data_IF_539588724178
#
_entry.id   IF_539588724178
#
_cell.length_a   1.000
_cell.length_b   1.000
_cell.length_c   1.000
_cell.angle_alpha   90.00
_cell.angle_beta   90.00
_cell.angle_gamma   90.00
#
_symmetry.space_group_name_H-M   'P 1'
#
loop_
_entity.id
_entity.type
_entity.pdbx_description
1 polymer ?
#
# COMPACT_ATOMS: atom_id res chain seq x y z
N UNK A 1 -26.88 -9.62 -26.12
CA UNK A 1 -26.54 -8.13 -25.83
C UNK A 1 -26.25 -7.42 -26.87
N UNK A 2 -25.72 -6.25 -26.62
CA UNK A 2 -24.86 -5.15 -27.65
C UNK A 2 -23.67 -5.07 -27.53
N UNK A 3 -22.71 -5.15 -28.86
CA UNK A 3 -21.33 -4.79 -28.24
C UNK A 3 -20.99 -3.18 -28.06
N UNK A 4 -20.15 -3.23 -26.90
CA UNK A 4 -20.37 -1.58 -26.55
C UNK A 4 -19.45 -0.68 -27.52
N UNK A 5 -18.60 -1.29 -28.22
CA UNK A 5 -17.29 -1.02 -29.47
C UNK A 5 -18.32 -0.92 -30.56
N UNK A 6 -19.04 -1.48 -31.43
CA UNK A 6 -19.30 -1.22 -32.65
C UNK A 6 -20.90 -1.72 -33.10
N UNK A 7 -21.93 -1.73 -31.60
CA UNK A 7 -23.38 -1.61 -31.51
C UNK A 7 -24.06 -2.89 -32.21
N UNK A 8 -22.98 -3.70 -32.74
CA UNK A 8 -23.53 -5.11 -32.99
C UNK A 8 -24.55 -5.67 -31.96
N UNK A 9 -25.54 -6.24 -32.45
CA UNK A 9 -26.16 -7.74 -31.34
C UNK A 9 -25.37 -8.79 -31.55
N UNK A 10 -25.20 -9.09 -30.32
CA UNK A 10 -24.23 -10.39 -30.59
C UNK A 10 -25.21 -11.67 -29.16
N UNK A 11 -24.98 -12.85 -29.38
CA UNK A 11 -25.61 -13.79 -28.20
C UNK A 11 -25.43 -13.50 -26.53
N UNK A 12 -26.10 -13.75 -26.03
CA UNK A 12 -26.06 -13.44 -24.60
C UNK A 12 -24.45 -14.40 -24.23
N UNK A 13 -23.87 -15.27 -24.63
CA UNK A 13 -23.04 -16.26 -24.31
C UNK A 13 -21.84 -15.72 -24.91
N UNK A 14 -22.04 -15.01 -26.23
CA UNK A 14 -21.12 -14.64 -26.53
C UNK A 14 -19.95 -14.27 -26.05
N UNK A 15 -18.48 -14.66 -26.00
CA UNK A 15 -16.81 -13.84 -25.15
C UNK A 15 -16.22 -12.88 -26.28
N UNK A 16 -16.70 -12.90 -27.60
CA UNK A 16 -15.91 -12.10 -28.85
C UNK A 16 -17.32 -11.58 -29.46
N UNK A 17 -17.65 -10.23 -29.69
CA UNK A 17 -18.14 -9.57 -30.99
C UNK A 17 -18.11 -9.94 -32.61
N UNK A 18 -19.09 -10.74 -32.87
CA UNK A 18 -18.68 -11.51 -34.21
C UNK A 18 -18.83 -10.32 -35.66
N UNK A 19 -18.84 -8.92 -35.32
CA UNK A 19 -18.23 -7.83 -36.01
C UNK A 19 -17.20 -7.39 -35.95
N UNK A 20 -16.87 -6.67 -35.20
CA UNK A 20 -15.27 -6.06 -35.04
C UNK A 20 -14.23 -6.94 -33.79
N UNK A 21 -14.74 -7.91 -33.52
CA UNK A 21 -13.49 -8.59 -32.30
C UNK A 21 -13.56 -8.24 -30.87
N UNK A 22 -14.01 -7.89 -30.81
CA UNK A 22 -13.90 -7.24 -29.89
C UNK A 22 -14.45 -7.80 -28.52
N UNK A 23 -13.86 -8.49 -27.02
CA UNK A 23 -14.02 -8.82 -26.08
C UNK A 23 -15.61 -8.14 -25.52
N UNK A 24 -16.28 -9.26 -25.56
CA UNK A 24 -17.58 -8.66 -24.86
C UNK A 24 -18.47 -9.42 -23.99
N UNK A 25 -17.62 -11.03 -23.59
CA UNK A 25 -17.91 -11.88 -22.43
C UNK A 25 -17.87 -10.87 -20.95
N UNK A 26 -18.33 -11.73 -20.14
CA UNK A 26 -18.31 -11.18 -18.95
C UNK A 26 -17.15 -12.07 -18.40
N UNK A 27 -16.27 -11.40 -18.58
CA UNK A 27 -14.82 -12.05 -18.09
C UNK A 27 -15.22 -12.40 -16.46
N UNK A 28 -15.89 -13.40 -16.33
CA UNK A 28 -15.84 -13.75 -14.69
C UNK A 28 -14.27 -13.92 -14.55
N UNK A 29 -13.19 -12.80 -14.17
CA UNK A 29 -12.30 -12.85 -13.81
C UNK A 29 -12.37 -13.63 -12.44
N UNK A 30 -11.72 -14.84 -12.11
CA UNK A 30 -11.72 -15.25 -11.11
C UNK A 30 -10.41 -14.46 -9.95
N UNK A 31 -10.89 -13.57 -9.94
CA UNK A 31 -10.22 -12.46 -8.76
C UNK A 31 -9.82 -13.19 -7.76
N UNK A 32 -8.68 -14.26 -7.81
CA UNK A 32 -7.45 -14.21 -6.43
C UNK A 32 -7.89 -13.44 -5.92
N UNK A 33 -8.27 -13.40 -4.66
CA UNK A 33 -9.05 -12.26 -3.91
C UNK A 33 -8.05 -11.77 -3.01
N UNK A 34 -6.82 -10.92 -3.97
CA UNK A 34 -6.05 -9.80 -3.46
C UNK A 34 -7.44 -9.12 -3.43
N UNK A 35 -7.78 -8.03 -2.57
CA UNK A 35 -8.69 -6.83 -2.26
C UNK A 35 -7.62 -5.69 -3.14
N UNK A 36 -7.79 -5.98 -4.30
CA UNK A 36 -7.82 -4.73 -4.85
C UNK A 36 -8.56 -3.22 -4.42
N UNK A 37 -8.06 -2.79 -2.85
CA UNK A 37 -9.15 -1.59 -2.74
C UNK A 37 -8.55 -0.63 -4.04
N UNK A 38 -9.83 -0.55 -4.67
CA UNK A 38 -10.65 0.52 -5.36
C UNK A 38 -10.37 1.40 -4.20
N UNK A 39 -9.39 2.77 -4.59
CA UNK A 39 -9.25 4.29 -4.28
C UNK A 39 -10.33 4.67 -4.55
N UNK A 40 -11.06 4.31 -3.68
CA UNK A 40 -12.01 5.68 -3.82
C UNK A 40 -11.76 6.67 -2.57
N UNK A 41 -11.60 7.77 -2.53
CA UNK A 41 -10.96 8.45 -2.07
C UNK A 41 -10.96 8.74 -0.16
N UNK A 42 -11.70 7.74 0.31
CA UNK A 42 -11.65 6.70 1.38
C UNK A 42 -9.97 6.57 1.82
N UNK A 43 -9.76 6.67 3.47
CA UNK A 43 -8.32 5.91 3.53
C UNK A 43 -8.25 4.64 3.89
N UNK A 44 -7.59 4.09 3.61
CA UNK A 44 -6.95 2.51 3.51
C UNK A 44 -7.60 2.03 4.77
N UNK A 45 -8.26 0.63 5.05
CA UNK A 45 -8.76 -0.14 6.39
C UNK A 45 -7.56 -0.22 7.02
N UNK A 46 -7.90 -0.51 8.40
CA UNK A 46 -6.20 -1.14 9.16
C UNK A 46 -5.76 -2.28 8.72
N UNK A 47 -6.97 -3.41 8.66
CA UNK A 47 -6.64 -5.04 8.21
C UNK A 47 -6.16 -4.74 7.18
N UNK A 48 -6.49 -3.86 5.50
CA UNK A 48 -6.04 -3.52 4.18
C UNK A 48 -4.28 -3.42 4.19
N UNK A 49 -4.36 -2.10 5.46
CA UNK A 49 -3.22 -1.41 5.76
C UNK A 49 -1.85 -2.63 5.92
N UNK A 50 -2.50 -3.59 7.19
CA UNK A 50 -1.25 -4.24 7.58
C UNK A 50 -1.00 -5.54 6.61
N UNK A 51 -2.08 -6.20 5.86
CA UNK A 51 -1.91 -7.18 4.72
C UNK A 51 -1.32 -6.45 3.73
N UNK A 52 -1.22 -5.19 2.77
CA UNK A 52 -0.70 -4.57 1.64
C UNK A 52 0.97 -4.32 2.71
N UNK A 53 1.35 -3.70 3.97
CA UNK A 53 2.78 -3.87 3.89
C UNK A 53 2.83 -4.95 4.34
N UNK A 54 2.39 -6.24 4.47
CA UNK A 54 3.28 -7.70 4.19
C UNK A 54 3.74 -7.98 2.83
N UNK A 55 2.69 -7.70 2.63
CA UNK A 55 2.69 -8.03 0.93
C UNK A 55 3.55 -7.72 -0.09
N UNK A 56 4.45 -6.14 0.13
CA UNK A 56 5.19 -5.30 0.29
C UNK A 56 6.52 -5.97 1.08
N UNK A 57 6.65 -6.17 1.94
CA UNK A 57 8.02 -6.44 2.62
C UNK A 57 9.28 -6.22 2.53
N UNK A 58 9.70 -6.33 1.33
CA UNK A 58 11.13 -5.81 1.02
C UNK A 58 10.57 -5.11 -0.42
N UNK A 59 9.75 -4.66 -0.50
CA UNK A 59 9.42 -3.80 -2.02
C UNK A 59 9.67 -2.25 -1.13
N UNK A 60 10.66 -1.16 -1.29
CA UNK A 60 10.78 -0.36 -1.32
C UNK A 60 10.38 0.59 -2.58
N UNK A 61 10.11 0.36 -3.52
CA UNK A 61 9.60 1.33 -4.63
C UNK A 61 8.10 1.33 -4.79
N UNK A 62 7.89 2.64 -5.58
CA UNK A 62 6.42 2.86 -5.80
C UNK A 62 5.85 3.97 -4.17
N UNK A 63 5.09 4.30 -4.16
CA UNK A 63 4.19 5.15 -3.24
C UNK A 63 3.29 4.73 -1.98
N UNK A 64 3.23 5.27 -0.94
CA UNK A 64 2.40 4.50 -0.06
C UNK A 64 1.65 5.93 0.67
N UNK A 65 0.53 5.47 1.08
CA UNK A 65 -0.84 6.52 1.38
C UNK A 65 -0.41 7.02 2.71
N UNK A 66 -1.36 8.03 3.31
CA UNK A 66 -0.84 8.07 4.90
C UNK A 66 -1.66 6.89 5.57
N UNK A 67 -2.76 6.87 5.50
CA UNK A 67 -3.45 5.50 6.01
C UNK A 67 -2.64 3.83 5.90
N UNK A 68 -1.73 3.94 4.68
CA UNK A 68 -1.25 2.42 4.78
C UNK A 68 0.15 2.34 5.55
N UNK A 69 0.98 3.55 5.61
CA UNK A 69 1.67 3.90 6.89
C UNK A 69 1.38 4.22 8.30
N UNK A 70 0.57 5.10 8.88
CA UNK A 70 0.30 5.26 9.80
C UNK A 70 -0.52 3.72 10.39
N UNK A 71 -1.27 3.15 9.92
CA UNK A 71 -1.86 1.92 10.36
C UNK A 71 -1.23 0.81 10.77
N UNK A 72 -0.25 0.52 9.90
CA UNK A 72 1.20 -0.41 9.82
C UNK A 72 1.83 0.31 11.04
N UNK A 73 2.46 1.77 10.94
CA UNK A 73 2.93 1.91 12.15
C UNK A 73 2.68 1.64 13.56
N UNK A 74 0.99 1.99 13.77
CA UNK A 74 0.34 1.44 15.01
C UNK A 74 0.00 0.14 15.27
N UNK A 75 -0.02 -0.55 14.36
CA UNK A 75 0.04 -2.04 14.45
C UNK A 75 1.15 -2.69 15.40
N UNK A 76 2.72 -2.14 14.78
CA UNK A 76 3.94 -2.53 15.32
C UNK A 76 3.80 -2.12 16.68
N UNK A 77 3.42 -0.70 16.91
CA UNK A 77 3.45 0.02 18.07
C UNK A 77 3.24 -0.86 19.17
N UNK A 78 1.48 -1.60 18.61
CA UNK A 78 0.61 -1.95 19.57
C UNK A 78 1.13 -3.44 19.95
N UNK A 79 1.65 -4.35 18.65
CA UNK A 79 2.39 -5.22 19.37
C UNK A 79 3.44 -5.53 19.80
N UNK A 80 4.23 -4.43 19.95
CA UNK A 80 5.19 -3.92 20.78
C UNK A 80 4.61 -3.86 22.35
N UNK A 81 3.70 -3.04 22.49
CA UNK A 81 3.21 -2.57 23.99
C UNK A 81 2.73 -4.38 24.64
N UNK A 82 1.71 -4.98 23.55
CA UNK A 82 1.44 -6.23 24.26
C UNK A 82 2.67 -7.30 24.58
N UNK A 83 3.81 -7.33 23.69
CA UNK A 83 5.05 -8.43 23.76
C UNK A 83 5.61 -8.04 24.99
N UNK A 84 5.58 -6.77 25.94
CA UNK A 84 5.99 -6.40 26.94
C UNK A 84 4.97 -6.76 27.99
N UNK A 85 3.41 -6.67 28.07
CA UNK A 85 2.95 -7.27 28.90
C UNK A 85 3.21 -9.03 28.67
N UNK A 86 3.57 -9.90 27.90
CA UNK A 86 3.63 -10.92 27.64
C UNK A 86 4.31 -11.43 28.41
N UNK A 87 5.86 -10.95 27.66
CA UNK A 87 7.02 -11.14 28.18
C UNK A 87 7.94 -10.33 29.07
N UNK A 88 8.40 -10.10 30.02
CA UNK A 88 9.16 -9.57 30.71
C UNK A 88 10.79 -9.27 30.87
N UNK A 89 10.62 -10.52 29.57
CA UNK A 89 12.46 -10.46 29.46
C UNK A 89 12.75 -9.50 28.18
N UNK A 90 12.26 -8.92 27.48
CA UNK A 90 12.51 -8.10 26.33
C UNK A 90 12.84 -8.87 25.51
N UNK A 91 12.93 -10.22 25.14
CA UNK A 91 13.41 -10.95 23.91
C UNK A 91 12.06 -11.08 22.74
N UNK A 92 11.02 -10.82 23.52
CA UNK A 92 9.44 -11.30 22.71
C UNK A 92 9.69 -9.67 21.74
N UNK A 93 10.00 -8.60 22.33
CA UNK A 93 9.83 -7.38 22.12
C UNK A 93 11.25 -6.72 20.76
N UNK A 94 12.53 -7.93 21.07
CA UNK A 94 13.45 -7.55 20.53
C UNK A 94 13.21 -8.29 18.95
N UNK A 95 12.93 -9.68 18.96
CA UNK A 95 12.42 -10.47 18.36
C UNK A 95 11.63 -9.87 16.77
N UNK A 96 10.43 -9.22 17.94
CA UNK A 96 9.27 -8.60 16.77
C UNK A 96 9.73 -7.26 16.40
N UNK A 97 10.80 -6.40 16.88
CA UNK A 97 11.50 -5.75 16.10
C UNK A 97 12.46 -5.83 14.83
N UNK A 98 13.36 -6.83 15.29
CA UNK A 98 13.71 -7.54 14.06
C UNK A 98 12.99 -7.87 13.17
N UNK A 99 11.89 -8.65 12.97
CA UNK A 99 11.22 -8.98 12.18
C UNK A 99 10.23 -7.61 11.31
N UNK A 100 9.70 -6.85 12.45
CA UNK A 100 9.08 -5.64 11.44
C UNK A 100 10.57 -4.11 11.22
N UNK A 101 11.56 -4.83 11.27
CA UNK A 101 12.23 -3.55 11.19
C UNK A 101 12.36 -3.14 9.26
N UNK A 102 12.32 -4.09 8.51
CA UNK A 102 12.37 -3.88 6.99
C UNK A 102 11.01 -3.58 6.54
N UNK A 103 9.72 -4.02 7.10
CA UNK A 103 8.74 -3.79 6.41
C UNK A 103 8.16 -2.23 6.97
N UNK A 104 8.54 -2.13 8.22
CA UNK A 104 8.25 -0.52 8.47
C UNK A 104 9.57 0.48 7.82
N UNK A 105 10.84 -0.08 7.34
CA UNK A 105 11.57 1.03 6.38
C UNK A 105 11.00 1.24 5.24
N UNK A 106 10.49 -0.09 4.66
CA UNK A 106 9.80 0.16 3.16
C UNK A 106 8.58 0.83 3.10
N UNK A 107 7.85 0.72 4.50
CA UNK A 107 6.45 1.57 4.32
C UNK A 107 7.00 2.97 4.34
N UNK A 108 8.15 3.48 5.39
CA UNK A 108 8.53 4.73 5.68
C UNK A 108 8.87 5.29 3.79
N UNK A 109 9.70 4.41 3.30
CA UNK A 109 10.25 4.76 2.34
C UNK A 109 9.13 5.46 1.45
N UNK A 110 8.30 4.03 0.92
CA UNK A 110 7.19 4.58 0.10
C UNK A 110 6.53 5.53 0.51
N UNK A 111 6.54 6.54 1.69
CA UNK A 111 5.68 7.04 2.21
C UNK A 111 5.99 8.99 1.98
N UNK A 112 7.77 8.45 1.91
CA UNK A 112 8.91 9.43 1.71
C UNK A 112 8.50 9.77 -0.06
N UNK A 113 8.05 8.43 -1.12
CA UNK A 113 8.42 8.83 -2.03
C UNK A 113 7.04 9.59 -2.86
N UNK A 114 6.05 9.31 -1.99
CA UNK A 114 4.45 10.30 -2.16
C UNK A 114 4.53 11.57 -2.05
N UNK A 115 5.37 12.37 -0.87
CA UNK A 115 5.96 13.21 -0.86
C UNK A 115 6.87 14.30 -1.69
N UNK A 116 7.59 13.06 -2.52
CA UNK A 116 8.57 13.54 -3.94
C UNK A 116 9.65 13.57 -3.13
N UNK A 117 10.12 12.64 -2.15
CA UNK A 117 11.07 12.51 -1.31
C UNK A 117 11.62 11.51 -1.33
N UNK A 118 13.21 11.50 -1.33
CA UNK A 118 14.25 9.84 -1.48
C UNK A 118 14.06 9.19 -0.47
N UNK A 119 13.62 7.46 -0.46
CA UNK A 119 13.46 7.01 0.81
C UNK A 119 14.58 7.18 1.60
N UNK A 120 16.19 7.51 1.26
CA UNK A 120 17.25 8.01 1.83
C UNK A 120 17.22 8.90 3.04
N UNK A 121 16.24 9.85 2.59
CA UNK A 121 16.48 10.73 4.22
C UNK A 121 15.70 9.87 5.41
N UNK A 122 15.08 8.57 5.44
CA UNK A 122 15.17 7.88 6.31
C UNK A 122 16.12 7.75 7.33
N UNK A 123 17.63 7.74 6.85
CA UNK A 123 18.89 7.93 7.68
C UNK A 123 18.80 8.86 8.59
N UNK A 124 17.98 9.84 8.69
CA UNK A 124 18.45 11.14 8.90
C UNK A 124 17.30 11.05 10.45
N UNK A 125 16.82 9.94 10.68
CA UNK A 125 16.37 9.31 11.75
C UNK A 125 17.28 8.78 13.10
N UNK A 126 18.64 8.93 12.40
CA UNK A 126 19.83 8.60 13.14
C UNK A 126 20.23 9.43 14.13
N UNK A 127 19.67 10.53 13.65
CA UNK A 127 19.84 12.08 14.52
C UNK A 127 18.19 12.13 15.40
N UNK A 128 18.47 12.65 16.39
CA UNK A 128 16.87 12.75 16.84
C UNK A 128 16.60 14.07 16.50
N UNK A 129 17.14 15.45 16.31
CA UNK A 129 16.61 15.98 15.31
C UNK A 129 16.08 15.89 14.21
N UNK A 130 16.84 14.62 13.41
CA UNK A 130 15.83 14.86 12.14
C UNK A 130 14.60 13.64 11.78
N UNK A 131 14.48 13.52 13.21
CA UNK A 131 12.94 13.16 13.49
C UNK A 131 12.27 13.62 13.23
N UNK A 132 11.58 14.92 13.24
CA UNK A 132 10.94 16.02 13.32
C UNK A 132 10.33 16.53 11.74
N UNK A 133 11.31 16.90 10.89
CA UNK A 133 11.29 16.15 9.59
C UNK A 133 10.83 15.57 9.05
N UNK A 134 11.46 14.10 9.54
CA UNK A 134 10.45 13.00 8.74
C UNK A 134 9.19 13.01 9.30
N UNK A 135 8.83 12.83 10.61
CA UNK A 135 7.14 13.07 10.90
C UNK A 135 6.42 13.89 9.71
N UNK A 136 6.79 15.25 10.16
CA UNK A 136 6.28 16.58 9.44
C UNK A 136 5.90 15.73 7.92
N UNK A 137 6.89 15.12 7.28
CA UNK A 137 7.03 14.27 5.71
C UNK A 137 6.12 13.41 5.69
N UNK A 138 5.84 12.44 6.56
CA UNK A 138 4.93 11.53 6.24
C UNK A 138 3.92 11.59 6.67
N UNK A 139 3.40 12.40 7.80
CA UNK A 139 2.24 13.69 8.20
C UNK A 139 1.87 14.18 6.69
N UNK A 140 2.18 14.89 5.97
CA UNK A 140 1.97 15.73 4.77
C UNK A 140 1.10 15.35 3.73
N UNK A 141 0.58 16.08 2.96
CA UNK A 141 -0.70 15.17 1.83
C UNK A 141 0.66 14.87 0.82
N UNK A 142 -0.09 13.69 0.62
CA UNK A 142 0.68 13.72 -0.60
C UNK A 142 0.98 14.36 -2.45
N UNK A 143 2.00 13.96 -2.76
CA UNK A 143 1.49 14.42 -4.19
C UNK A 143 0.11 14.22 -4.91
N UNK A 144 -0.12 15.07 -5.95
CA UNK A 144 -1.47 14.58 -6.59
C UNK A 144 -1.03 14.92 -7.92
N UNK A 145 0.58 14.55 -8.28
CA UNK A 145 0.42 14.41 -9.80
C UNK A 145 1.39 13.01 -9.95
N UNK A 146 1.84 12.76 -10.53
CA UNK A 146 3.24 11.30 -10.91
C UNK A 146 3.69 12.08 -10.27
N UNK A 147 5.00 11.56 -9.89
CA UNK A 147 6.41 11.76 -9.31
C UNK A 147 7.13 11.05 -10.30
N UNK A 148 8.80 10.92 -9.83
CA UNK A 148 9.49 10.22 -9.97
C UNK A 148 9.85 8.56 -9.45
N UNK A 149 8.38 8.50 -8.82
CA UNK A 149 8.46 7.28 -7.96
C UNK A 149 7.07 6.42 -8.28
N UNK A 150 6.46 7.42 -8.91
CA UNK A 150 4.76 6.36 -9.68
C UNK A 150 3.80 7.18 -9.53
N UNK A 151 2.47 6.67 -10.33
CA UNK A 151 1.51 7.07 -10.06
C UNK A 151 0.87 7.73 -8.93
N UNK A 152 -0.36 8.86 -9.17
CA UNK A 152 -0.74 9.22 -7.99
C UNK A 152 -1.51 8.18 -7.20
N UNK A 153 -1.55 8.01 -5.96
CA UNK A 153 -2.35 6.81 -5.38
C UNK A 153 -3.89 7.36 -5.22
#
# INVERSE_FOLDING_TARGET
MFCSKCGNENSNDAKFCSSCGANIGIVEEVKNVIPTVATTGEGMSFGTAIATCFSKFFNFSGRASRSEFWWFYLFTILLGWASILVDSSEVLLMILNLIFFFPVIAAGARRLHDTNHSGWWQLIMLTVIGLIPLIIWWASKGSNQENGYGKTL
#
